data_IF_286691843141
#
_entry.id   IF_286691843141
#
_cell.length_a   1.000
_cell.length_b   1.000
_cell.length_c   1.000
_cell.angle_alpha   90.00
_cell.angle_beta   90.00
_cell.angle_gamma   90.00
#
_symmetry.space_group_name_H-M   'P 1'
#
loop_
_entity.id
_entity.type
_entity.pdbx_description
1 polymer ?
#
# COMPACT_ATOMS: atom_id res chain seq x y z
N UNK A 1 13.53 25.32 -11.88
CA UNK A 1 12.23 24.35 -11.63
C UNK A 1 13.26 23.07 -10.83
N UNK A 2 12.35 22.57 -9.61
CA UNK A 2 12.87 21.40 -8.78
C UNK A 2 12.32 20.56 -9.03
N UNK A 3 12.93 19.37 -9.82
CA UNK A 3 11.81 18.02 -9.95
C UNK A 3 11.52 17.29 -8.84
N UNK A 4 10.32 17.01 -8.70
CA UNK A 4 9.49 16.30 -8.03
C UNK A 4 10.15 15.21 -7.80
N UNK A 5 10.90 14.66 -7.10
CA UNK A 5 11.60 12.84 -7.26
C UNK A 5 10.62 11.93 -7.19
N UNK A 6 10.33 11.06 -8.31
CA UNK A 6 9.06 9.86 -7.88
C UNK A 6 9.69 9.02 -6.89
N UNK A 7 9.35 9.16 -5.43
CA UNK A 7 9.81 8.19 -4.92
C UNK A 7 9.13 6.64 -5.49
N UNK A 8 10.25 5.63 -6.51
CA UNK A 8 10.26 4.43 -6.37
C UNK A 8 10.06 3.41 -5.65
N UNK A 9 9.24 2.40 -5.58
CA UNK A 9 8.91 1.48 -4.74
C UNK A 9 9.59 0.28 -5.62
N UNK A 10 10.42 -0.49 -5.50
CA UNK A 10 10.93 -1.75 -6.20
C UNK A 10 10.76 -2.62 -5.33
N UNK A 11 9.79 -3.90 -6.27
CA UNK A 11 9.89 -5.15 -5.45
C UNK A 11 10.48 -6.54 -6.00
N UNK A 12 11.03 -6.94 -6.26
CA UNK A 12 12.40 -7.95 -6.41
C UNK A 12 13.44 -7.22 -7.01
N UNK A 13 14.46 -7.99 -6.45
CA UNK A 13 15.91 -8.59 -6.95
C UNK A 13 16.34 -9.96 -6.57
N UNK A 14 16.13 -11.05 -7.79
CA UNK A 14 17.06 -12.00 -7.59
C UNK A 14 18.37 -11.92 -7.34
N UNK A 15 18.47 -12.50 -6.32
CA UNK A 15 20.14 -12.67 -5.14
C UNK A 15 20.46 -14.10 -5.89
N UNK A 16 21.20 -14.64 -6.61
CA UNK A 16 21.69 -15.72 -6.12
C UNK A 16 21.82 -16.00 -4.94
N UNK A 17 21.41 -17.02 -4.34
CA UNK A 17 21.80 -17.69 -2.96
C UNK A 17 22.73 -19.04 -2.97
N UNK A 18 24.26 -18.68 -2.52
CA UNK A 18 24.90 -19.97 -2.00
C UNK A 18 24.62 -20.95 -1.20
N UNK A 19 23.87 -22.18 -1.65
CA UNK A 19 23.29 -23.07 -0.34
C UNK A 19 24.52 -23.82 -0.17
N UNK A 20 24.36 -23.75 1.30
CA UNK A 20 24.78 -25.28 2.20
C UNK A 20 24.16 -25.43 3.36
N UNK A 21 22.96 -25.57 3.59
CA UNK A 21 22.51 -26.04 4.48
C UNK A 21 21.39 -26.96 4.54
N UNK A 22 21.04 -27.63 5.16
CA UNK A 22 20.23 -28.79 4.76
C UNK A 22 18.90 -28.66 5.64
N UNK A 23 17.66 -29.30 4.49
CA UNK A 23 15.96 -29.02 5.15
C UNK A 23 15.99 -29.50 6.75
N UNK A 24 16.24 -28.30 7.58
CA UNK A 24 15.96 -28.73 8.47
C UNK A 24 15.07 -27.16 9.16
N UNK A 25 14.31 -27.68 9.70
CA UNK A 25 13.23 -26.53 10.35
C UNK A 25 13.70 -25.70 11.32
N UNK A 26 13.98 -24.42 10.93
CA UNK A 26 14.87 -23.08 11.80
C UNK A 26 13.90 -22.16 11.93
N UNK A 27 12.99 -21.26 13.19
CA UNK A 27 12.69 -20.02 12.87
C UNK A 27 12.75 -19.09 12.09
N UNK A 28 12.30 -19.06 11.04
CA UNK A 28 12.64 -17.74 10.24
C UNK A 28 12.17 -16.46 11.23
N UNK A 29 13.41 -15.69 11.61
CA UNK A 29 13.41 -14.66 11.75
C UNK A 29 13.00 -13.71 10.73
N UNK A 30 12.45 -12.63 9.95
CA UNK A 30 11.89 -11.63 9.08
C UNK A 30 13.11 -10.38 9.08
N UNK A 31 14.34 -10.91 7.94
CA UNK A 31 15.36 -9.84 7.98
C UNK A 31 14.63 -8.74 7.04
N UNK A 32 13.92 -7.89 7.42
CA UNK A 32 13.77 -6.67 7.06
C UNK A 32 15.29 -6.04 6.40
N UNK A 33 15.28 -6.15 5.45
CA UNK A 33 16.84 -4.67 5.20
C UNK A 33 16.12 -3.87 3.83
N UNK A 34 16.44 -3.03 4.79
CA UNK A 34 16.09 -1.12 4.28
C UNK A 34 17.68 -0.72 3.91
N UNK A 35 17.80 -0.90 2.07
CA UNK A 35 18.87 -0.23 2.12
C UNK A 35 18.84 1.17 1.27
N UNK A 36 19.28 2.62 2.00
CA UNK A 36 19.49 3.77 1.53
C UNK A 36 20.72 3.77 0.47
N UNK A 37 20.49 3.74 -0.95
CA UNK A 37 21.50 4.06 -1.76
C UNK A 37 21.80 5.11 -2.40
N UNK A 38 22.45 6.00 -2.96
CA UNK A 38 22.32 7.17 -3.64
C UNK A 38 23.13 6.64 -5.17
N UNK A 39 22.25 6.74 -6.02
CA UNK A 39 22.82 6.95 -7.90
C UNK A 39 23.50 7.73 -8.19
N UNK A 40 24.18 7.82 -9.10
CA UNK A 40 24.76 8.94 -9.90
C UNK A 40 24.58 10.17 -10.27
N UNK A 41 22.96 9.40 -10.07
CA UNK A 41 21.99 10.79 -10.81
C UNK A 41 21.50 11.47 -9.64
N UNK A 42 22.04 11.55 -8.43
CA UNK A 42 21.48 12.53 -7.35
C UNK A 42 20.01 11.90 -6.91
N UNK A 43 19.69 11.09 -7.47
CA UNK A 43 17.84 10.79 -6.80
C UNK A 43 18.58 9.65 -5.69
N UNK A 44 17.85 9.87 -4.36
CA UNK A 44 17.65 8.88 -3.25
C UNK A 44 16.54 7.10 -3.88
N UNK A 45 17.38 6.74 -3.64
CA UNK A 45 16.68 5.09 -3.78
C UNK A 45 15.56 4.65 -2.53
N UNK A 46 15.17 4.83 -1.98
CA UNK A 46 14.49 3.94 -0.59
C UNK A 46 14.02 2.67 -1.43
N UNK A 47 14.85 1.62 -0.66
CA UNK A 47 14.47 0.42 -1.11
C UNK A 47 14.21 -0.70 -0.18
N UNK A 48 13.10 -1.69 -0.19
CA UNK A 48 12.80 -2.49 1.02
C UNK A 48 12.38 -3.78 0.00
N UNK A 49 13.26 -4.67 0.53
CA UNK A 49 12.64 -6.12 0.55
C UNK A 49 11.70 -6.73 0.99
N UNK A 50 11.16 -7.67 0.84
CA UNK A 50 10.39 -8.67 1.87
C UNK A 50 10.56 -10.18 1.18
N UNK A 51 10.55 -10.91 2.24
CA UNK A 51 10.48 -12.46 1.80
C UNK A 51 9.10 -12.66 1.22
N UNK A 52 9.13 -13.69 0.19
CA UNK A 52 7.85 -13.70 -0.84
C UNK A 52 6.72 -14.67 0.15
N UNK A 53 7.11 -15.26 0.85
CA UNK A 53 6.35 -16.09 1.69
C UNK A 53 5.39 -15.32 2.51
N UNK A 54 6.30 -14.07 3.38
CA UNK A 54 5.93 -12.98 4.15
C UNK A 54 4.74 -11.96 3.39
N UNK A 55 4.81 -12.17 2.27
CA UNK A 55 4.21 -10.87 1.61
C UNK A 55 2.90 -11.49 0.92
N UNK A 56 3.09 -12.99 0.88
CA UNK A 56 1.91 -13.87 0.34
C UNK A 56 0.95 -14.14 1.64
N UNK A 57 1.36 -14.22 2.82
CA UNK A 57 0.94 -14.94 4.28
C UNK A 57 0.23 -13.39 4.65
N UNK A 58 0.86 -11.96 4.67
CA UNK A 58 0.26 -10.72 4.55
C UNK A 58 -1.24 -10.46 3.79
N UNK A 59 -0.68 -10.64 2.32
CA UNK A 59 -2.09 -10.51 1.31
C UNK A 59 -3.24 -11.42 1.80
N UNK A 60 -3.04 -13.04 1.85
CA UNK A 60 -4.07 -13.21 2.66
C UNK A 60 -4.70 -13.14 3.66
N UNK A 61 -3.80 -12.35 4.60
CA UNK A 61 -4.69 -11.63 5.89
C UNK A 61 -5.05 -10.41 5.72
N UNK A 62 -5.24 -9.76 4.14
CA UNK A 62 -5.44 -8.68 3.81
C UNK A 62 -4.71 -7.43 4.22
N UNK A 63 -3.81 -7.78 4.02
CA UNK A 63 -2.85 -6.59 4.20
C UNK A 63 -1.78 -5.90 2.88
N UNK A 64 -2.84 -4.29 2.83
CA UNK A 64 -2.98 -3.61 1.60
C UNK A 64 -1.75 -3.17 1.01
N UNK A 65 -0.87 -2.90 1.98
CA UNK A 65 0.97 -2.15 1.50
C UNK A 65 1.35 -3.69 0.68
N UNK A 66 1.23 -4.73 0.95
CA UNK A 66 1.59 -6.29 -0.11
C UNK A 66 0.76 -6.04 -1.49
N UNK A 67 -0.83 -6.02 -1.01
CA UNK A 67 -1.79 -6.03 -2.14
C UNK A 67 -1.62 -4.56 -2.98
N UNK A 68 -1.74 -3.45 -2.61
CA UNK A 68 -0.93 -2.54 -3.82
C UNK A 68 0.33 -2.42 -4.51
N UNK A 69 1.45 -3.19 -3.95
CA UNK A 69 2.65 -3.49 -4.33
C UNK A 69 2.52 -4.48 -5.77
N UNK A 70 1.88 -5.36 -5.33
CA UNK A 70 1.43 -6.28 -6.42
C UNK A 70 0.05 -5.84 -7.63
N UNK A 71 -0.65 -5.50 -7.32
CA UNK A 71 -1.90 -5.03 -8.34
C UNK A 71 -1.68 -3.65 -8.69
N UNK A 72 -1.24 -2.21 -7.37
CA UNK A 72 -1.70 -1.11 -7.79
C UNK A 72 0.00 -1.00 -8.14
N UNK A 73 1.16 -1.48 -8.23
CA UNK A 73 2.08 -0.90 -8.57
C UNK A 73 2.89 -0.81 -10.18
N UNK A 74 3.45 0.29 -10.27
CA UNK A 74 3.73 0.32 -12.01
C UNK A 74 5.33 -0.41 -11.70
N UNK A 75 4.81 -1.57 -12.07
CA UNK A 75 6.66 -2.33 -12.33
C UNK A 75 8.27 -2.02 -12.57
N UNK A 76 8.68 -1.74 -12.21
CA UNK A 76 10.36 -1.10 -12.56
C UNK A 76 10.96 -1.86 -13.46
N UNK A 77 10.76 -3.24 -13.21
CA UNK A 77 11.03 -4.49 -13.90
C UNK A 77 10.09 -5.71 -14.40
N UNK A 78 9.80 -5.93 -15.61
CA UNK A 78 9.62 -7.20 -16.13
C UNK A 78 9.52 -8.13 -15.26
N UNK A 79 8.73 -8.75 -14.77
CA UNK A 79 9.12 -10.34 -14.08
C UNK A 79 8.28 -10.67 -14.36
N UNK A 80 8.60 -12.08 -15.00
CA UNK A 80 7.34 -13.84 -15.67
C UNK A 80 6.72 -13.59 -14.00
N UNK A 81 7.34 -13.79 -12.68
CA UNK A 81 7.12 -14.40 -11.73
C UNK A 81 6.06 -12.77 -11.02
N UNK A 82 5.65 -11.81 -11.39
CA UNK A 82 5.17 -11.03 -11.08
C UNK A 82 3.91 -11.48 -12.16
N UNK A 83 3.77 -11.14 -13.23
CA UNK A 83 2.52 -11.28 -14.34
C UNK A 83 1.80 -12.77 -13.55
N UNK A 84 2.26 -13.74 -13.65
CA UNK A 84 2.11 -15.06 -12.79
C UNK A 84 1.35 -14.30 -11.60
N UNK A 85 1.60 -13.52 -10.81
CA UNK A 85 1.28 -13.52 -9.32
C UNK A 85 -0.18 -12.82 -9.20
N UNK A 86 0.10 -11.86 -10.39
CA UNK A 86 -1.14 -10.63 -10.25
C UNK A 86 -2.79 -11.47 -10.32
N UNK A 87 -2.82 -12.27 -10.97
CA UNK A 87 -3.95 -12.87 -11.01
C UNK A 87 -4.65 -13.58 -9.90
N UNK A 88 -3.42 -14.23 -9.55
CA UNK A 88 -3.86 -14.88 -8.17
C UNK A 88 -3.86 -14.04 -6.91
N UNK A 89 -3.06 -12.86 -6.61
CA UNK A 89 -3.16 -12.22 -5.74
C UNK A 89 -5.02 -11.46 -5.98
N UNK A 90 -5.01 -11.01 -7.15
CA UNK A 90 -6.28 -10.65 -7.34
C UNK A 90 -7.83 -11.78 -6.52
N UNK A 91 -7.73 -13.21 -7.01
CA UNK A 91 -8.16 -13.78 -6.42
C UNK A 91 -8.49 -13.84 -4.83
N UNK A 92 -7.18 -13.36 -3.88
CA UNK A 92 -6.72 -13.62 -2.92
C UNK A 92 -8.09 -12.55 -2.41
N UNK A 93 -8.25 -11.36 -3.03
CA UNK A 93 -8.99 -10.24 -2.35
C UNK A 93 -9.62 -11.00 -1.39
N UNK A 94 -9.97 -9.91 -0.11
CA UNK A 94 -11.39 -10.33 0.52
C UNK A 94 -11.78 -9.46 1.61
N UNK A 95 -12.68 -9.16 2.20
CA UNK A 95 -12.91 -7.77 3.26
C UNK A 95 -11.91 -7.72 4.44
N UNK A 96 -11.23 -8.91 4.39
CA UNK A 96 -10.23 -8.67 5.36
C UNK A 96 -9.06 -7.29 5.28
N UNK A 97 -9.02 -7.08 4.20
CA UNK A 97 -8.46 -5.59 3.90
C UNK A 97 -8.84 -3.96 4.93
N UNK A 98 -10.05 -4.16 5.05
CA UNK A 98 -10.94 -3.35 5.97
C UNK A 98 -10.13 -3.23 6.71
N UNK A 99 -9.51 -4.18 7.76
CA UNK A 99 -8.93 -3.71 9.14
C UNK A 99 -7.31 -3.41 8.29
N UNK A 100 -6.88 -3.38 7.47
CA UNK A 100 -5.70 -2.58 7.48
C UNK A 100 -5.85 -1.19 6.71
N UNK A 101 -6.53 -0.91 6.15
CA UNK A 101 -7.06 0.48 5.70
C UNK A 101 -7.61 1.07 6.75
N UNK A 102 -8.38 0.53 7.12
CA UNK A 102 -9.20 1.54 8.89
C UNK A 102 -8.02 1.49 9.88
N UNK A 103 -7.27 0.58 9.78
CA UNK A 103 -6.74 0.48 11.25
C UNK A 103 -5.02 1.62 10.90
N UNK A 104 -4.64 1.49 9.54
CA UNK A 104 -3.52 2.55 9.20
C UNK A 104 -4.37 4.32 8.99
N UNK A 105 -5.45 4.11 8.61
CA UNK A 105 -5.99 5.17 8.67
C UNK A 105 -6.32 6.23 9.80
N UNK A 106 -6.81 4.93 10.90
CA UNK A 106 -6.53 5.68 12.12
C UNK A 106 -5.19 6.08 12.69
N UNK A 107 -4.41 4.88 12.79
CA UNK A 107 -2.98 5.64 13.26
C UNK A 107 -2.31 6.84 12.55
N UNK A 108 -2.58 7.32 11.28
CA UNK A 108 -2.59 8.52 10.81
C UNK A 108 -3.14 9.56 10.73
N UNK A 109 -4.27 9.50 11.48
CA UNK A 109 -5.07 10.35 12.24
C UNK A 109 -5.03 10.76 13.77
N UNK A 110 -4.39 9.77 14.55
CA UNK A 110 -3.89 9.77 15.50
C UNK A 110 -2.92 10.85 15.63
N UNK A 111 -1.66 10.04 14.41
CA UNK A 111 -0.63 11.42 14.40
C UNK A 111 -0.58 12.52 13.40
N UNK A 112 -1.34 12.83 12.81
CA UNK A 112 -1.94 14.16 12.99
C UNK A 112 -2.68 14.99 14.27
N UNK A 113 -3.42 14.88 14.81
CA UNK A 113 -4.17 15.14 16.07
C UNK A 113 -2.96 15.43 16.70
N UNK A 114 -1.92 14.16 17.27
CA UNK A 114 -0.34 14.95 18.27
C UNK A 114 0.49 15.60 17.57
N UNK A 115 0.14 15.88 16.13
CA UNK A 115 1.56 16.95 15.91
C UNK A 115 1.34 18.55 16.36
N UNK A 116 1.75 18.99 16.57
CA UNK A 116 2.48 20.48 16.52
C UNK A 116 1.87 20.93 15.14
N UNK A 117 0.91 21.65 15.11
CA UNK A 117 0.48 22.46 13.42
C UNK A 117 -0.69 21.33 13.24
N UNK A 118 -1.05 21.39 12.33
CA UNK A 118 -1.56 20.89 11.26
C UNK A 118 -1.47 20.09 10.09
N UNK A 119 -0.36 19.25 9.56
CA UNK A 119 0.51 18.61 8.41
C UNK A 119 -0.31 18.35 7.43
N UNK A 120 -0.33 18.70 6.60
CA UNK A 120 -1.26 18.70 4.79
C UNK A 120 -1.21 17.06 4.90
N UNK A 121 0.01 16.73 4.55
CA UNK A 121 1.20 15.44 4.42
C UNK A 121 -0.05 14.41 5.33
N UNK A 122 -0.36 14.60 6.59
CA UNK A 122 -1.03 13.73 7.29
C UNK A 122 -2.56 13.35 6.63
N UNK A 123 -3.29 14.33 6.65
CA UNK A 123 -4.31 14.55 6.28
C UNK A 123 -4.91 13.91 4.94
N UNK A 124 -3.93 14.62 4.10
CA UNK A 124 -3.76 13.64 2.91
C UNK A 124 -3.81 12.36 3.09
N UNK A 125 -2.74 11.56 3.31
CA UNK A 125 -2.52 10.30 3.93
C UNK A 125 -3.68 9.58 4.26
N UNK A 126 -4.71 10.02 5.00
CA UNK A 126 -6.12 9.56 5.94
C UNK A 126 -7.04 9.26 4.85
N UNK A 127 -7.14 10.68 4.04
CA UNK A 127 -7.59 10.41 2.78
C UNK A 127 -7.34 9.56 1.97
N UNK A 128 -6.11 9.63 1.19
CA UNK A 128 -5.77 8.61 0.68
C UNK A 128 -5.94 6.92 0.88
N UNK A 129 -5.88 6.97 2.08
CA UNK A 129 -6.25 5.16 2.56
C UNK A 129 -7.15 4.75 3.07
N UNK A 130 -8.04 5.82 3.25
CA UNK A 130 -9.31 5.71 3.67
C UNK A 130 -10.50 5.02 1.84
N UNK A 131 -9.91 5.78 1.15
CA UNK A 131 -10.31 6.06 -0.30
C UNK A 131 -10.13 4.78 -1.38
N UNK A 132 -8.73 4.79 -1.18
CA UNK A 132 -8.14 3.35 -1.54
C UNK A 132 -8.35 1.93 -1.42
N UNK A 133 -8.98 2.16 0.42
CA UNK A 133 -10.16 0.80 0.95
C UNK A 133 -11.23 0.90 0.60
N UNK A 134 -11.92 2.09 0.26
CA UNK A 134 -13.07 2.11 -0.17
C UNK A 134 -13.11 1.62 -1.41
N UNK A 135 -12.72 1.99 -2.73
CA UNK A 135 -12.20 1.83 -3.68
C UNK A 135 -12.19 0.11 -3.87
N UNK A 136 -11.21 -0.20 -3.52
CA UNK A 136 -11.07 -1.54 -3.24
C UNK A 136 -12.26 -2.66 -3.14
N UNK A 137 -12.84 -2.49 -1.78
CA UNK A 137 -13.98 -3.02 -1.40
C UNK A 137 -15.27 -3.08 -2.24
N UNK A 138 -15.51 -1.62 -2.78
CA UNK A 138 -16.48 -1.39 -3.39
C UNK A 138 -16.13 -2.02 -4.90
N UNK A 139 -15.36 -2.01 -5.53
CA UNK A 139 -14.62 -2.39 -7.20
C UNK A 139 -13.74 -3.64 -7.29
N UNK A 140 -13.42 -4.52 -6.25
CA UNK A 140 -12.29 -5.14 -6.14
C UNK A 140 -10.90 -4.68 -7.08
N UNK A 141 -10.84 -3.35 -7.54
CA UNK A 141 -10.02 -2.76 -7.63
C UNK A 141 -8.90 -1.86 -6.93
N UNK A 142 -7.81 -2.05 -7.18
CA UNK A 142 -6.54 -1.70 -6.47
C UNK A 142 -6.53 0.29 -7.64
N UNK A 143 -6.76 1.15 -6.58
CA UNK A 143 -6.17 2.37 -7.30
C UNK A 143 -5.56 2.67 -5.46
N UNK A 144 -4.41 3.34 -6.59
CA UNK A 144 -3.26 4.19 -5.51
C UNK A 144 -3.03 5.42 -6.04
N UNK A 145 -3.44 6.00 -7.24
CA UNK A 145 -3.94 7.55 -7.60
C UNK A 145 -4.37 8.06 -6.72
N UNK A 146 -4.08 9.12 -5.87
CA UNK A 146 -5.16 9.88 -4.60
C UNK A 146 -6.19 10.74 -5.66
N UNK A 147 -5.59 11.73 -6.75
CA UNK A 147 -6.00 12.15 -7.31
C UNK A 147 -7.29 11.53 -8.01
N UNK A 148 -7.53 10.34 -8.46
CA UNK A 148 -8.54 9.89 -9.31
C UNK A 148 -9.73 9.60 -7.89
N UNK A 149 -9.19 9.00 -7.31
CA UNK A 149 -9.89 8.92 -5.75
C UNK A 149 -10.93 10.06 -5.45
N UNK A 150 -9.71 11.04 -5.55
CA UNK A 150 -10.60 11.98 -5.09
C UNK A 150 -11.88 12.63 -5.86
N UNK A 151 -11.55 12.78 -6.72
CA UNK A 151 -12.53 12.98 -8.10
C UNK A 151 -13.92 11.81 -8.21
N UNK A 152 -13.52 10.48 -7.82
CA UNK A 152 -14.55 9.59 -7.85
C UNK A 152 -15.03 9.75 -6.88
N UNK A 153 -14.93 9.96 -5.58
CA UNK A 153 -15.71 10.09 -4.00
C UNK A 153 -16.04 11.20 -3.61
N UNK A 154 -15.52 12.44 -4.45
CA UNK A 154 -16.55 13.40 -4.25
C UNK A 154 -15.93 14.57 -2.98
N UNK A 155 -14.36 14.19 -3.15
CA UNK A 155 -13.15 15.02 -2.32
C UNK A 155 -12.29 15.86 -3.45
N UNK A 156 -13.27 16.36 -4.40
CA UNK A 156 -12.30 17.08 -5.61
C UNK A 156 -11.84 18.37 -4.88
N UNK A 157 -12.13 18.96 -3.78
CA UNK A 157 -12.11 19.98 -2.37
C UNK A 157 -10.51 19.80 -2.31
N UNK A 158 -9.74 18.14 -2.19
CA UNK A 158 -8.85 17.76 -1.49
C UNK A 158 -7.78 17.60 -2.42
N UNK A 159 -7.84 18.39 -3.44
CA UNK A 159 -6.68 19.13 -4.48
C UNK A 159 -6.08 20.06 -4.02
N UNK A 160 -6.83 20.86 -3.38
CA UNK A 160 -5.71 21.78 -2.88
C UNK A 160 -4.67 21.14 -1.72
N UNK A 161 -5.00 20.33 -0.96
CA UNK A 161 -4.30 19.77 -0.35
C UNK A 161 -2.58 18.96 -1.06
N UNK A 162 -3.31 18.16 -2.21
CA UNK A 162 -2.31 17.85 -3.61
C UNK A 162 -1.43 18.87 -3.50
N UNK A 163 -1.95 20.04 -3.95
CA UNK A 163 -1.19 21.47 -4.48
C UNK A 163 -0.28 21.44 -3.47
N UNK A 164 -0.95 21.89 -2.08
CA UNK A 164 -0.15 22.57 -1.26
C UNK A 164 0.86 21.23 -0.48
N UNK A 165 0.99 20.11 -0.93
CA UNK A 165 2.19 19.09 -0.75
C UNK A 165 2.77 18.97 -1.84
N UNK A 166 2.61 19.08 -3.44
CA UNK A 166 3.56 19.41 -4.15
C UNK A 166 4.41 20.81 -4.25
N UNK A 167 4.24 21.78 -3.35
CA UNK A 167 4.66 23.36 -3.06
C UNK A 167 5.55 22.91 -2.17
N UNK A 168 5.41 21.67 -1.01
CA UNK A 168 6.85 21.63 0.25
C UNK A 168 6.43 20.65 0.56
N UNK A 169 7.20 20.24 1.41
CA UNK A 169 7.65 19.02 1.86
C UNK A 169 6.74 19.16 3.78
N UNK A 170 7.06 20.63 4.21
CA UNK A 170 6.50 20.91 5.76
C UNK A 170 5.53 22.05 5.26
N UNK A 171 4.10 21.97 4.75
CA UNK A 171 2.91 23.01 4.59
C UNK A 171 2.13 22.13 6.10
N UNK A 172 1.22 22.97 6.58
CA UNK A 172 0.83 23.00 7.67
C UNK A 172 -0.55 24.07 6.99
N UNK A 173 -1.95 23.18 7.75
CA UNK A 173 -3.05 23.88 7.18
C UNK A 173 -3.03 24.64 8.36
N UNK A 174 -4.16 26.15 7.75
CA UNK A 174 -4.40 27.32 8.85
C UNK A 174 -5.25 27.16 9.44
N UNK A 175 -5.64 27.44 10.97
CA UNK A 175 -6.02 26.83 11.81
C UNK A 175 -7.30 26.76 11.67
N UNK A 176 -8.01 27.84 10.63
CA UNK A 176 -9.70 27.86 10.11
C UNK A 176 -9.84 26.95 9.25
N UNK A 177 -9.10 25.97 8.74
CA UNK A 177 -9.67 24.96 8.18
C UNK A 177 -9.82 23.36 8.84
N UNK A 178 -8.92 23.57 9.67
CA UNK A 178 -8.59 21.66 10.69
C UNK A 178 -9.75 21.34 10.38
N UNK A 179 -11.17 22.17 11.03
CA UNK A 179 -12.33 21.73 11.36
C UNK A 179 -13.39 21.15 9.57
N UNK A 180 -12.90 21.74 9.11
CA UNK A 180 -13.29 21.40 7.47
C UNK A 180 -12.50 20.14 6.68
N UNK A 181 -11.21 20.10 7.06
CA UNK A 181 -10.95 18.35 6.50
C UNK A 181 -11.14 17.32 8.15
N UNK A 182 -11.18 18.49 9.19
CA UNK A 182 -11.46 17.03 10.24
C UNK A 182 -13.12 16.52 9.93
N UNK A 183 -14.05 16.96 8.90
CA UNK A 183 -15.38 16.38 8.96
C UNK A 183 -15.16 15.81 6.96
N UNK A 184 -14.23 15.99 6.10
CA UNK A 184 -13.80 15.37 5.10
C UNK A 184 -13.27 13.77 5.68
N UNK A 185 -12.30 13.82 6.65
CA UNK A 185 -12.16 12.44 7.31
C UNK A 185 -12.63 11.53 8.00
N UNK A 186 -13.70 12.01 8.71
CA UNK A 186 -15.12 11.63 9.22
C UNK A 186 -16.11 10.90 7.64
N UNK A 187 -16.09 11.72 6.87
CA UNK A 187 -16.84 11.53 6.07
C UNK A 187 -16.03 10.29 5.26
N UNK A 188 -14.60 10.32 5.00
CA UNK A 188 -13.95 9.44 4.54
C UNK A 188 -14.03 8.27 5.06
N UNK A 189 -14.23 8.15 6.51
CA UNK A 189 -14.24 6.46 7.34
C UNK A 189 -15.65 6.02 7.17
N UNK A 190 -16.89 7.03 7.17
CA UNK A 190 -18.05 6.60 7.36
C UNK A 190 -18.30 5.61 5.88
N UNK A 191 -17.79 6.31 4.35
CA UNK A 191 -17.45 5.08 3.28
C UNK A 191 -17.14 4.15 3.13
N UNK A 192 -15.72 4.24 4.13
CA UNK A 192 -15.15 3.06 4.02
C UNK A 192 -15.30 1.80 4.40
N UNK A 193 -16.26 2.20 5.84
CA UNK A 193 -17.34 1.31 6.49
C UNK A 193 -18.52 0.55 5.86
N UNK A 194 -19.47 1.83 5.47
CA UNK A 194 -20.14 1.43 3.84
C UNK A 194 -19.38 0.48 3.05
N UNK A 195 -18.56 0.64 2.84
CA UNK A 195 -17.96 0.10 1.54
C UNK A 195 -17.68 -1.26 2.15
N UNK A 196 -17.28 -1.62 3.19
CA UNK A 196 -16.95 -2.88 4.05
C UNK A 196 -18.26 -3.58 3.94
N UNK A 197 -19.54 -2.95 4.13
CA UNK A 197 -20.62 -3.52 5.19
C UNK A 197 -21.13 -3.94 3.52
N UNK A 198 -21.33 -3.13 2.61
CA UNK A 198 -21.77 -3.58 1.44
C UNK A 198 -20.80 -4.77 0.40
N UNK A 199 -19.63 -4.68 0.86
CA UNK A 199 -18.41 -5.35 -0.29
C UNK A 199 -19.03 -6.39 -0.96
N UNK A 200 -18.67 -6.48 -2.34
CA UNK A 200 -18.59 -7.78 -2.72
C UNK A 200 -17.83 -9.11 -2.72
N UNK A 201 -16.49 -8.59 -1.98
CA UNK A 201 -15.65 -9.50 -2.06
C UNK A 201 -15.91 -10.76 -0.72
N UNK A 202 -15.53 -11.87 -1.16
CA UNK A 202 -15.61 -12.59 0.34
C UNK A 202 -15.21 -12.40 1.30
N UNK A 203 -15.95 -12.81 2.75
CA UNK A 203 -15.33 -12.59 4.66
C UNK A 203 -13.55 -12.72 3.94
N UNK A 204 -13.12 -13.76 3.33
CA UNK A 204 -11.66 -14.38 3.78
C UNK A 204 -11.26 -15.20 2.59
N UNK A 205 -10.05 -15.10 2.34
CA UNK A 205 -9.37 -15.47 0.84
C UNK A 205 -9.75 -16.72 0.52
N UNK A 206 -10.10 -16.97 -0.20
CA UNK A 206 -10.59 -18.52 -0.62
C UNK A 206 -9.40 -19.39 -1.47
N UNK A 207 -8.47 -18.90 -1.85
CA UNK A 207 -7.87 -19.45 -2.49
C UNK A 207 -6.09 -19.51 -2.12
N UNK A 208 -6.11 -20.07 -0.79
CA UNK A 208 -5.03 -20.37 -0.21
C UNK A 208 -4.21 -21.28 -0.96
N UNK A 209 -4.72 -22.25 -1.27
CA UNK A 209 -3.91 -23.65 -1.55
C UNK A 209 -3.20 -23.04 -3.19
N UNK A 210 -3.98 -22.18 -4.39
CA UNK A 210 -3.48 -21.57 -5.25
C UNK A 210 -2.20 -21.18 -5.19
N UNK A 211 -2.35 -19.77 -4.13
CA UNK A 211 -1.73 -18.92 -3.50
C UNK A 211 0.16 -19.82 -3.17
N UNK A 212 -0.33 -20.93 -2.47
CA UNK A 212 0.80 -22.10 -1.78
C UNK A 212 1.37 -22.91 -2.78
N UNK A 213 0.82 -23.27 -3.87
CA UNK A 213 1.24 -24.24 -5.31
C UNK A 213 2.20 -23.15 -5.95
N UNK A 214 1.72 -21.87 -6.39
CA UNK A 214 2.49 -20.75 -6.96
C UNK A 214 3.91 -20.93 -6.11
N UNK A 215 3.75 -20.32 -5.09
CA UNK A 215 5.15 -20.06 -3.97
C UNK A 215 6.24 -21.39 -4.08
N UNK A 216 5.68 -23.06 -3.74
CA UNK A 216 6.21 -23.92 -4.41
C UNK A 216 7.04 -23.27 -5.71
N UNK A 217 6.36 -23.77 -6.89
CA UNK A 217 6.55 -23.62 -8.15
C UNK A 217 7.75 -22.90 -8.36
N UNK A 218 7.28 -21.08 -7.91
CA UNK A 218 8.19 -19.83 -8.41
C UNK A 218 9.74 -20.78 -7.20
N UNK A 219 9.56 -21.40 -5.69
CA UNK A 219 10.52 -21.46 -5.49
C UNK A 219 11.72 -22.12 -6.09
N UNK A 220 10.62 -23.31 -7.04
CA UNK A 220 11.80 -24.56 -7.60
C UNK A 220 12.26 -24.15 -9.16
N UNK A 221 11.61 -23.21 -9.48
CA UNK A 221 12.11 -22.42 -10.98
C UNK A 221 13.48 -21.30 -10.21
N UNK A 222 13.79 -21.11 -8.92
CA UNK A 222 14.43 -19.91 -8.84
C UNK A 222 16.03 -21.20 -8.05
N UNK A 223 15.94 -22.17 -7.85
CA UNK A 223 17.14 -23.22 -7.77
C UNK A 223 17.20 -24.28 -8.91
#
# INVERSE_FOLDING_TARGET
MPMVSPRRTAIWTSRRFTSSQPLGCSPFRPRRRARRGWTSSGVEIDYTSNEVRQALVGILQGNGNYIERVLGAIPLRAAREMEELRPIVHRALSRRVYRHYHGFATGQLHEFEAAEGAPVKKILYVLRTTLTGTHLLRTSEVQTDVTKLLDSYGFADAHELVAAKLAGERVYLAASLKGRWMEAVKRAFAMLDEAHAQSPLPPDSLNRDEVEAWLVEARRRAW
#
